data_IF_451096125622
#
_entry.id   IF_451096125622
#
_cell.length_a   1.000
_cell.length_b   1.000
_cell.length_c   1.000
_cell.angle_alpha   90.00
_cell.angle_beta   90.00
_cell.angle_gamma   90.00
#
_symmetry.space_group_name_H-M   'P 1'
#
loop_
_entity.id
_entity.type
_entity.pdbx_description
1 polymer ?
#
# COMPACT_ATOMS: atom_id res chain seq x y z
N UNK A 1 -18.18 -4.43 -32.51
CA UNK A 1 -17.79 -3.38 -31.88
C UNK A 1 -16.04 -4.67 -30.89
N UNK A 2 -15.00 -3.78 -32.03
CA UNK A 2 -13.81 -5.10 -31.51
C UNK A 2 -13.56 -4.20 -29.77
N UNK A 3 -13.31 -5.16 -28.71
CA UNK A 3 -12.87 -5.06 -27.42
C UNK A 3 -11.63 -4.12 -27.47
N UNK A 4 -10.85 -4.26 -28.24
CA UNK A 4 -9.83 -2.70 -28.59
C UNK A 4 -9.96 -1.54 -28.52
N UNK A 5 -11.25 -1.29 -28.63
CA UNK A 5 -11.59 0.37 -28.85
C UNK A 5 -12.25 0.62 -27.27
N UNK A 6 -11.72 0.02 -26.43
CA UNK A 6 -12.37 0.23 -25.35
C UNK A 6 -11.31 0.93 -24.36
N UNK A 7 -11.68 2.48 -24.22
CA UNK A 7 -10.73 3.12 -23.27
C UNK A 7 -10.34 2.07 -21.87
N UNK A 8 -9.26 2.33 -21.43
CA UNK A 8 -9.13 1.52 -20.00
C UNK A 8 -10.24 2.49 -19.28
N UNK A 9 -10.44 1.70 -17.89
CA UNK A 9 -11.71 1.68 -16.84
C UNK A 9 -10.42 3.30 -16.36
N UNK A 10 -11.49 3.85 -16.18
CA UNK A 10 -11.22 5.91 -15.20
C UNK A 10 -10.86 5.93 -13.84
N UNK A 11 -9.44 5.61 -13.54
CA UNK A 11 -9.06 5.97 -11.80
C UNK A 11 -9.81 6.63 -11.12
N UNK A 12 -9.67 6.25 -10.23
CA UNK A 12 -10.94 7.06 -8.87
C UNK A 12 -9.68 7.71 -8.38
N UNK A 13 -10.13 9.22 -8.23
CA UNK A 13 -8.82 10.14 -7.14
C UNK A 13 -8.88 9.23 -5.16
N UNK A 14 -9.58 8.52 -5.43
CA UNK A 14 -9.30 7.97 -3.89
C UNK A 14 -8.50 6.83 -4.39
N UNK A 15 -7.99 6.00 -5.08
CA UNK A 15 -6.76 5.74 -5.31
C UNK A 15 -5.68 6.38 -5.11
N UNK A 16 -5.48 6.92 -5.89
CA UNK A 16 -4.42 8.07 -5.90
C UNK A 16 -3.93 8.62 -4.56
N UNK A 17 -4.88 8.25 -3.16
CA UNK A 17 -4.58 9.15 -2.14
C UNK A 17 -3.94 7.60 -1.68
N UNK A 18 -4.88 6.42 -1.63
CA UNK A 18 -4.36 5.29 -1.38
C UNK A 18 -3.26 5.12 -1.29
N UNK A 19 -2.34 5.25 -2.92
CA UNK A 19 -1.18 4.76 -3.51
C UNK A 19 -0.23 6.14 -2.97
N UNK A 20 -0.73 7.17 -2.98
CA UNK A 20 -0.15 8.35 -1.82
C UNK A 20 0.08 7.78 -0.23
N UNK A 21 -0.81 7.20 0.40
CA UNK A 21 -0.34 6.99 1.65
C UNK A 21 0.73 5.68 1.72
N UNK A 22 0.40 5.14 0.77
CA UNK A 22 1.17 3.74 0.98
C UNK A 22 2.69 4.07 0.71
N UNK A 23 3.34 4.88 0.06
CA UNK A 23 4.49 5.47 -0.91
C UNK A 23 4.91 6.58 0.39
N UNK A 24 4.47 7.28 0.74
CA UNK A 24 4.72 8.22 2.02
C UNK A 24 5.01 7.11 2.98
N UNK A 25 4.13 6.92 3.42
CA UNK A 25 4.21 5.70 4.88
C UNK A 25 5.62 4.88 4.62
N UNK A 26 5.71 4.26 3.43
CA UNK A 26 7.30 3.46 3.52
C UNK A 26 8.29 4.46 2.98
N UNK A 27 8.04 5.51 2.69
CA UNK A 27 9.09 6.59 2.36
C UNK A 27 9.70 7.24 3.97
N UNK A 28 8.72 7.73 4.84
CA UNK A 28 8.91 7.92 6.44
C UNK A 28 9.38 6.94 6.54
N UNK A 29 8.79 5.69 7.15
CA UNK A 29 9.01 4.60 7.93
C UNK A 29 10.98 4.00 7.46
N UNK A 30 11.35 4.03 5.99
CA UNK A 30 12.48 4.66 5.68
C UNK A 30 13.56 5.70 6.38
N UNK A 31 12.61 6.78 6.41
CA UNK A 31 13.42 8.01 7.02
C UNK A 31 14.13 7.73 8.62
N UNK A 32 13.07 7.26 9.21
CA UNK A 32 12.77 7.17 10.74
C UNK A 32 13.94 5.60 10.65
N UNK A 33 14.14 4.82 9.70
CA UNK A 33 15.44 3.60 10.08
C UNK A 33 16.45 4.26 9.94
N UNK A 34 16.57 4.93 9.13
CA UNK A 34 17.98 5.93 8.79
C UNK A 34 18.59 6.80 10.22
N UNK A 35 17.69 7.62 10.88
CA UNK A 35 17.92 8.36 11.61
C UNK A 35 18.12 7.33 13.48
N UNK A 36 17.36 5.97 12.90
CA UNK A 36 17.68 5.06 14.23
C UNK A 36 16.18 5.31 15.09
N UNK A 37 15.26 5.84 14.78
CA UNK A 37 13.87 6.17 15.56
C UNK A 37 13.27 4.85 15.40
N UNK A 38 13.68 3.74 16.15
CA UNK A 38 12.28 2.31 15.70
C UNK A 38 11.25 2.91 16.79
N UNK A 39 10.47 2.84 15.49
CA UNK A 39 8.83 2.86 16.17
C UNK A 39 8.08 1.38 16.49
N UNK A 40 8.99 0.21 16.03
CA UNK A 40 8.26 -0.97 16.64
C UNK A 40 9.08 -1.30 18.25
N UNK A 41 9.49 -0.83 18.37
CA UNK A 41 10.45 -1.28 19.48
C UNK A 41 10.98 -0.75 20.38
N UNK A 42 10.20 -1.12 21.65
CA UNK A 42 11.12 -1.04 22.99
C UNK A 42 11.88 -1.51 23.02
N UNK A 43 12.79 -1.24 23.87
CA UNK A 43 14.71 -1.96 24.13
C UNK A 43 14.91 -3.70 23.61
N UNK A 44 14.48 -3.94 22.73
CA UNK A 44 14.88 -5.03 22.24
C UNK A 44 16.19 -5.71 21.95
N UNK A 45 16.69 -6.35 22.26
CA UNK A 45 18.28 -6.64 21.96
C UNK A 45 18.64 -7.39 20.82
N UNK A 46 17.59 -7.75 19.57
CA UNK A 46 17.66 -8.15 18.66
C UNK A 46 17.00 -6.94 17.39
N UNK A 47 18.19 -5.78 17.56
CA UNK A 47 17.87 -5.06 16.42
C UNK A 47 18.27 -5.63 14.88
N UNK A 48 19.12 -6.41 14.63
CA UNK A 48 19.52 -6.49 13.07
C UNK A 48 18.03 -7.35 12.22
N UNK A 49 17.85 -8.54 13.06
CA UNK A 49 16.42 -9.21 11.87
C UNK A 49 15.50 -7.88 11.76
N UNK A 50 15.28 -7.17 12.97
CA UNK A 50 13.68 -6.32 13.29
C UNK A 50 13.84 -5.00 11.85
N UNK A 51 15.62 -4.96 11.85
CA UNK A 51 15.63 -3.56 11.16
C UNK A 51 15.22 -4.17 9.78
N UNK A 52 16.11 -5.71 9.25
CA UNK A 52 15.63 -6.10 7.77
C UNK A 52 13.78 -6.27 7.48
N UNK A 53 13.44 -7.24 8.33
CA UNK A 53 11.59 -6.81 7.92
C UNK A 53 11.20 -5.36 7.96
N UNK A 54 11.76 -4.61 8.71
CA UNK A 54 10.81 -3.12 8.94
C UNK A 54 11.48 -2.66 6.99
N UNK A 55 12.38 -2.93 6.85
CA UNK A 55 13.24 -2.42 5.51
C UNK A 55 12.19 -2.94 4.25
N UNK A 56 12.16 -4.27 4.47
CA UNK A 56 11.38 -5.09 3.70
C UNK A 56 10.28 -4.56 3.69
N UNK A 57 9.04 -4.24 4.73
CA UNK A 57 7.98 -3.82 4.70
C UNK A 57 7.83 -2.77 3.79
N UNK A 58 8.31 -1.48 4.25
CA UNK A 58 8.73 -0.16 3.54
C UNK A 58 9.14 0.04 2.15
N UNK A 59 9.62 -1.16 1.69
CA UNK A 59 10.39 -0.90 -0.04
C UNK A 59 8.56 -1.64 -0.77
N UNK A 60 8.39 -3.03 0.12
CA UNK A 60 6.73 -3.57 -0.21
C UNK A 60 6.20 -2.40 0.00
N UNK A 61 5.98 -1.65 0.77
CA UNK A 61 4.92 -0.59 0.94
C UNK A 61 5.28 0.35 -0.12
N UNK A 62 6.01 1.15 -0.45
CA UNK A 62 6.62 2.35 -1.71
C UNK A 62 6.02 1.30 -2.71
N UNK A 63 6.52 -0.06 -3.38
CA UNK A 63 6.39 -1.04 -4.17
C UNK A 63 4.73 -0.78 -4.28
N UNK A 64 4.30 -1.80 -3.51
CA UNK A 64 2.33 -1.60 -3.91
C UNK A 64 2.00 -0.49 -4.03
N UNK A 65 2.44 1.04 -3.45
CA UNK A 65 1.50 1.92 -3.52
C UNK A 65 1.55 2.77 -5.08
N UNK A 66 3.33 2.11 -5.95
CA UNK A 66 3.10 2.77 -7.25
C UNK A 66 1.95 1.64 -8.03
N UNK A 67 2.26 0.58 -7.69
CA UNK A 67 1.66 -0.79 -8.49
C UNK A 67 0.01 -0.80 -8.37
N UNK A 68 -0.64 -0.25 -7.39
CA UNK A 68 -2.54 -0.55 -6.75
C UNK A 68 -2.62 0.78 -8.25
N UNK A 69 -1.52 2.16 -8.35
CA UNK A 69 -2.06 2.71 -9.36
C UNK A 69 -2.33 2.20 -10.91
N UNK A 70 -1.98 1.36 -11.50
CA UNK A 70 -2.06 0.72 -12.70
C UNK A 70 -2.91 -0.51 -12.27
N UNK A 71 -3.58 -0.55 -11.04
CA UNK A 71 -4.97 -1.42 -11.08
C UNK A 71 -4.55 -3.09 -10.44
N UNK A 72 -3.47 -3.28 -9.89
CA UNK A 72 -2.59 -4.49 -9.77
C UNK A 72 -2.30 -4.51 -8.13
N UNK A 73 -1.94 -6.07 -7.72
CA UNK A 73 -1.81 -6.18 -6.11
C UNK A 73 -2.63 -5.80 -5.40
N UNK A 74 -3.92 -5.42 -5.29
CA UNK A 74 -5.09 -5.00 -4.71
C UNK A 74 -4.68 -5.64 -3.27
N UNK A 75 -4.78 -7.43 -3.44
CA UNK A 75 -5.16 -7.92 -1.81
C UNK A 75 -4.13 -7.69 -1.16
N UNK A 76 -2.53 -7.53 -1.99
CA UNK A 76 -1.33 -7.45 -1.04
C UNK A 76 -1.46 -5.92 -0.81
N UNK A 77 -1.67 -4.76 -1.37
CA UNK A 77 -1.62 -3.67 -1.13
C UNK A 77 -3.07 -3.70 0.00
N UNK A 78 -4.05 -4.30 0.26
CA UNK A 78 -4.96 -4.31 1.32
C UNK A 78 -4.45 -4.71 2.54
N UNK A 79 -4.00 -6.54 2.21
CA UNK A 79 -3.08 -6.87 3.46
C UNK A 79 -2.07 -5.92 4.39
N UNK A 80 -1.33 -5.49 3.59
CA UNK A 80 -0.18 -4.39 3.68
C UNK A 80 -0.16 -3.61 4.39
N UNK A 81 -1.35 -2.53 3.91
CA UNK A 81 -2.25 -1.66 4.81
C UNK A 81 -2.61 -2.03 6.13
N UNK A 82 -3.31 -2.97 6.14
CA UNK A 82 -3.96 -3.76 7.12
C UNK A 82 -3.22 -3.98 8.38
N UNK A 83 -2.30 -4.47 7.86
CA UNK A 83 -0.89 -5.29 8.67
C UNK A 83 -0.08 -3.70 9.59
N UNK A 84 0.27 -2.83 8.42
CA UNK A 84 1.25 -1.57 8.63
C UNK A 84 0.11 -0.81 9.87
N UNK A 85 -0.89 -0.58 9.35
CA UNK A 85 -2.21 -0.07 10.64
C UNK A 85 -2.16 -0.86 12.07
N UNK A 86 -2.14 -2.11 12.01
CA UNK A 86 -2.40 -2.73 13.50
C UNK A 86 -0.66 -2.57 14.05
N UNK A 87 -0.01 -2.52 13.44
CA UNK A 87 2.06 -2.66 13.64
C UNK A 87 1.77 -1.58 14.27
N UNK A 88 1.09 -0.48 14.00
CA UNK A 88 1.42 0.98 14.49
C UNK A 88 0.52 1.72 16.16
N UNK A 89 -0.54 0.45 16.30
CA UNK A 89 -1.49 0.01 17.12
C UNK A 89 -0.84 0.47 18.74
N UNK A 90 0.12 -0.73 18.65
CA UNK A 90 1.05 -0.53 20.16
C UNK A 90 1.64 0.94 20.55
N UNK A 91 2.17 1.91 19.75
CA UNK A 91 2.61 3.14 19.67
C UNK A 91 1.91 3.83 19.33
N UNK A 92 0.27 4.20 19.79
CA UNK A 92 -0.76 4.40 19.58
C UNK A 92 -0.88 5.88 20.21
N UNK A 93 -0.15 5.78 22.06
CA UNK A 93 -0.01 6.91 22.46
C UNK A 93 0.45 8.03 21.86
N UNK A 94 1.63 7.76 20.91
CA UNK A 94 2.36 8.72 20.61
C UNK A 94 1.22 9.52 19.40
N UNK A 95 1.33 10.72 19.28
CA UNK A 95 0.89 11.43 17.83
C UNK A 95 1.45 10.62 16.12
N UNK A 96 2.56 10.55 16.26
CA UNK A 96 2.96 10.45 14.55
C UNK A 96 2.65 8.67 14.49
N UNK A 97 2.85 7.81 15.12
CA UNK A 97 2.09 6.50 14.69
C UNK A 97 0.85 6.44 14.59
N UNK A 98 -0.11 7.18 15.94
CA UNK A 98 -1.57 7.32 15.62
C UNK A 98 -2.24 7.41 14.46
N UNK A 99 -1.29 8.40 14.17
CA UNK A 99 -1.56 9.27 12.13
C UNK A 99 -1.43 8.06 10.94
N UNK A 100 -0.19 7.14 11.58
CA UNK A 100 0.13 6.46 10.74
C UNK A 100 -0.78 5.01 10.50
N UNK A 101 -1.13 4.91 11.76
CA UNK A 101 -2.48 3.85 12.07
C UNK A 101 -3.51 3.64 10.99
N UNK A 102 -4.18 5.82 11.36
CA UNK A 102 -5.08 5.85 10.60
C UNK A 102 -4.83 5.60 9.45
N UNK A 103 -4.28 6.62 8.73
CA UNK A 103 -3.90 6.78 7.47
C UNK A 103 -4.20 5.45 6.69
N UNK A 104 -3.24 4.50 7.06
CA UNK A 104 -3.04 3.37 6.72
C UNK A 104 -4.26 2.47 6.53
N UNK A 105 -5.02 2.29 7.77
CA UNK A 105 -6.29 1.79 7.95
C UNK A 105 -7.46 2.85 6.82
N UNK A 106 -7.74 3.41 6.91
CA UNK A 106 -7.94 4.16 6.05
C UNK A 106 -7.73 4.05 3.70
N UNK A 107 -6.02 3.86 4.18
CA UNK A 107 -6.09 3.48 2.63
C UNK A 107 -6.16 1.69 2.42
N UNK A 108 -6.58 1.07 3.33
CA UNK A 108 -6.98 -0.26 3.48
C UNK A 108 -8.62 -0.36 3.08
N UNK A 109 -9.04 1.04 4.01
CA UNK A 109 -10.37 0.72 3.82
C UNK A 109 -10.67 1.38 2.23
N UNK A 110 -10.15 2.50 1.98
CA UNK A 110 -10.22 2.49 0.19
C UNK A 110 -9.97 1.62 -0.74
N UNK A 111 -9.05 1.00 -0.16
CA UNK A 111 -8.56 -0.26 -1.54
C UNK A 111 -9.53 -1.11 -1.66
N UNK A 112 -10.44 -1.80 -0.05
CA UNK A 112 -11.33 -2.36 -0.17
C UNK A 112 -12.72 -1.35 -0.91
N UNK A 113 -13.09 -0.94 -0.51
CA UNK A 113 -14.29 0.31 -1.12
C UNK A 113 -14.20 -0.15 -2.87
N UNK A 114 -12.63 0.44 -3.27
CA UNK A 114 -12.67 0.46 -4.57
C UNK A 114 -12.28 -0.88 -5.61
N UNK A 115 -12.89 -1.74 -4.63
CA UNK A 115 -12.61 -3.61 -5.26
C UNK A 115 -12.88 -3.65 -7.08
N UNK A 116 -14.20 -2.95 -7.08
CA UNK A 116 -14.58 -2.91 -8.42
C UNK A 116 -14.13 -2.98 -9.65
N UNK A 117 -13.49 -1.87 -9.33
CA UNK A 117 -12.61 -0.78 -10.10
C UNK A 117 -10.82 -1.82 -10.69
N UNK A 118 -10.30 -2.30 -9.57
CA UNK A 118 -9.63 -3.31 -10.11
C UNK A 118 -10.17 -4.76 -10.91
N UNK A 119 -11.26 -5.57 -10.34
CA UNK A 119 -11.40 -6.21 -11.21
C UNK A 119 -12.07 -5.80 -12.79
N UNK A 120 -12.65 -4.82 -12.54
CA UNK A 120 -12.90 -3.73 -14.27
C UNK A 120 -11.66 -3.27 -14.78
N UNK A 121 -10.26 -3.17 -14.44
CA UNK A 121 -8.90 -3.25 -14.54
C UNK A 121 -8.33 -4.45 -15.21
N UNK A 122 -8.82 -5.52 -14.22
CA UNK A 122 -8.00 -6.62 -14.98
C UNK A 122 -8.80 -7.04 -16.22
N UNK A 123 -10.07 -7.12 -15.96
CA UNK A 123 -10.43 -7.76 -17.44
C UNK A 123 -10.65 -7.44 -18.53
N UNK A 124 -10.76 -5.41 -18.43
CA UNK A 124 -10.13 -4.74 -19.84
C UNK A 124 -8.81 -5.56 -20.51
N UNK A 125 -7.30 -5.33 -19.27
CA UNK A 125 -6.64 -6.25 -19.61
C UNK A 125 -6.45 -7.49 -20.45
N UNK A 126 -7.19 -8.73 -19.83
CA UNK A 126 -7.25 -10.03 -20.62
C UNK A 126 -8.05 -9.60 -21.84
N UNK A 127 -9.07 -8.72 -21.97
CA UNK A 127 -9.83 -9.01 -23.46
C UNK A 127 -8.64 -7.93 -24.72
N UNK A 128 -8.00 -6.98 -23.89
CA UNK A 128 -7.06 -6.47 -24.61
C UNK A 128 -5.98 -7.25 -24.94
N UNK A 129 -5.16 -8.50 -24.13
CA UNK A 129 -4.12 -9.60 -24.69
C UNK A 129 -5.22 -10.70 -25.82
N UNK A 130 -5.74 -10.98 -25.72
CA UNK A 130 -7.02 -12.13 -26.36
C UNK A 130 -6.84 -11.51 -27.41
N UNK A 131 -6.81 -10.33 -28.14
CA UNK A 131 -6.87 -9.76 -29.62
C UNK A 131 -5.15 -9.18 -30.20
N UNK A 132 -4.24 -9.81 -29.09
CA UNK A 132 -2.74 -9.47 -29.17
C UNK A 132 -1.94 -11.14 -30.04
N UNK A 133 -2.82 -12.25 -29.30
CA UNK A 133 -2.31 -13.34 -29.72
C UNK A 133 -2.77 -14.12 -30.79
#
# INVERSE_FOLDING_TARGET
MRSGDHPPPPRPAAIDLAAAVLVFGGLLGFSQLALGEYVVTGSLPAKGPIIGVATIAYAASIALGVVVRVGRAWLLAVNLAVLVAILYLPAADRPLPLVLALLHGLAGAVLVAQRRWFADVAAWRNGARDLSG
#
